data_IF_400828914985
#
_entry.id   IF_400828914985
#
_cell.length_a   1.000
_cell.length_b   1.000
_cell.length_c   1.000
_cell.angle_alpha   90.00
_cell.angle_beta   90.00
_cell.angle_gamma   90.00
#
_symmetry.space_group_name_H-M   'P 1'
#
loop_
_entity.id
_entity.type
_entity.pdbx_description
1 polymer ?
#
# COMPACT_ATOMS: atom_id res chain seq x y z
N UNK A 1 32.33 10.89 17.80
CA UNK A 1 31.50 9.73 17.29
C UNK A 1 33.48 9.00 16.74
N UNK A 2 33.73 7.51 17.72
CA UNK A 2 34.44 7.12 16.95
C UNK A 2 35.40 7.15 15.78
N UNK A 3 36.31 8.06 15.48
CA UNK A 3 36.48 7.96 13.69
C UNK A 3 36.74 6.46 13.21
N UNK A 4 37.26 5.57 13.71
CA UNK A 4 36.88 4.13 13.37
C UNK A 4 35.37 3.46 13.26
N UNK A 5 34.54 3.64 13.85
CA UNK A 5 33.53 3.70 13.89
C UNK A 5 32.72 4.08 12.67
N UNK A 6 32.84 5.42 12.21
CA UNK A 6 32.75 6.60 10.86
C UNK A 6 33.24 5.95 9.95
N UNK A 7 34.57 5.35 9.87
CA UNK A 7 35.61 4.48 8.69
C UNK A 7 34.36 3.56 8.27
N UNK A 8 34.16 2.41 9.44
CA UNK A 8 33.58 1.13 9.18
C UNK A 8 32.34 1.28 8.06
N UNK A 9 31.70 2.56 8.98
CA UNK A 9 30.07 2.95 8.45
C UNK A 9 30.01 3.70 6.80
N UNK A 10 30.86 4.07 6.84
CA UNK A 10 31.40 4.61 5.61
C UNK A 10 31.88 3.03 4.66
N UNK A 11 32.61 2.22 4.69
CA UNK A 11 32.71 1.08 4.05
C UNK A 11 31.46 0.43 3.81
N UNK A 12 30.57 0.48 4.51
CA UNK A 12 29.52 -0.27 4.55
C UNK A 12 28.83 0.36 3.64
N UNK A 13 28.56 1.85 3.36
CA UNK A 13 28.18 2.42 2.64
C UNK A 13 28.15 2.24 1.29
N UNK A 14 29.84 2.29 1.03
CA UNK A 14 30.70 1.77 -0.02
C UNK A 14 30.28 0.41 -0.63
N UNK A 15 30.71 -0.31 -0.18
CA UNK A 15 29.95 -1.87 -0.58
C UNK A 15 28.78 -1.97 -0.67
N UNK A 16 27.32 -1.23 -0.04
CA UNK A 16 25.94 -1.37 -0.50
C UNK A 16 25.53 -0.72 -1.75
N UNK A 17 26.25 0.23 -2.06
CA UNK A 17 26.70 1.05 -3.24
C UNK A 17 27.01 0.31 -5.07
N UNK A 18 28.58 -0.59 -4.42
CA UNK A 18 29.02 -1.60 -5.61
C UNK A 18 27.82 -2.72 -5.59
N UNK A 19 27.40 -3.46 -4.32
CA UNK A 19 26.39 -4.28 -4.79
C UNK A 19 25.38 -3.63 -5.35
N UNK A 20 24.57 -2.81 -5.22
CA UNK A 20 23.77 -2.11 -6.18
C UNK A 20 23.49 -2.11 -7.19
N UNK A 21 25.10 -1.54 -7.79
CA UNK A 21 25.00 -1.07 -9.15
C UNK A 21 25.73 -2.61 -9.96
N UNK A 22 26.18 -3.49 -9.37
CA UNK A 22 26.34 -4.81 -9.62
C UNK A 22 25.15 -5.61 -10.14
N UNK A 23 24.10 -5.69 -9.30
CA UNK A 23 23.27 -5.93 -9.22
C UNK A 23 22.40 -5.40 -10.50
N UNK A 24 22.18 -4.08 -10.27
CA UNK A 24 21.54 -3.47 -11.75
C UNK A 24 22.18 -4.20 -12.83
N UNK A 25 23.30 -3.99 -12.95
CA UNK A 25 24.64 -4.43 -14.09
C UNK A 25 24.30 -5.94 -15.16
N UNK A 26 24.07 -6.77 -13.51
CA UNK A 26 23.78 -7.99 -14.00
C UNK A 26 22.51 -8.29 -14.81
N UNK A 27 21.29 -7.85 -14.12
CA UNK A 27 19.84 -7.51 -14.36
C UNK A 27 19.48 -7.09 -16.02
N UNK A 28 20.49 -6.08 -16.35
CA UNK A 28 20.71 -5.12 -17.43
C UNK A 28 21.11 -6.32 -18.75
N UNK A 29 21.97 -7.18 -18.33
CA UNK A 29 22.58 -7.96 -19.10
C UNK A 29 21.53 -9.08 -19.43
N UNK A 30 21.26 -10.10 -18.30
CA UNK A 30 20.30 -10.95 -18.54
C UNK A 30 18.99 -10.56 -19.64
N UNK A 31 18.67 -9.32 -19.19
CA UNK A 31 17.04 -8.88 -20.29
C UNK A 31 17.65 -9.15 -21.55
N UNK A 32 19.11 -8.74 -21.97
CA UNK A 32 19.59 -8.22 -23.31
C UNK A 32 19.08 -10.08 -24.24
N UNK A 33 19.72 -11.33 -23.37
CA UNK A 33 19.74 -12.58 -23.88
C UNK A 33 18.58 -13.15 -23.50
N UNK A 34 17.90 -13.60 -22.90
CA UNK A 34 16.81 -14.05 -22.05
C UNK A 34 15.33 -13.47 -21.50
N UNK A 35 14.88 -13.37 -22.45
CA UNK A 35 13.35 -12.47 -22.27
C UNK A 35 11.77 -13.27 -22.14
N UNK A 36 11.64 -13.10 -20.65
CA UNK A 36 10.33 -13.57 -20.25
C UNK A 36 10.75 -14.48 -18.93
N UNK A 37 12.55 -15.22 -18.71
CA UNK A 37 12.93 -16.18 -18.18
C UNK A 37 12.66 -16.00 -16.91
N UNK A 38 12.38 -16.36 -15.94
CA UNK A 38 13.21 -16.01 -14.37
C UNK A 38 14.67 -15.87 -14.80
N UNK A 39 15.00 -14.93 -13.54
CA UNK A 39 17.14 -15.61 -13.86
C UNK A 39 16.73 -16.69 -12.72
N UNK A 40 18.56 -17.19 -13.15
CA UNK A 40 19.27 -18.51 -12.63
C UNK A 40 19.80 -17.53 -10.94
N UNK A 41 20.18 -16.24 -10.88
CA UNK A 41 20.93 -16.10 -9.83
C UNK A 41 19.65 -14.35 -9.54
N UNK A 42 19.79 -14.14 -7.99
CA UNK A 42 18.13 -13.09 -8.11
C UNK A 42 18.96 -12.23 -7.13
N UNK A 43 18.86 -11.03 -7.06
CA UNK A 43 19.18 -9.91 -6.13
C UNK A 43 18.48 -9.05 -5.60
N UNK A 44 17.42 -8.72 -4.87
CA UNK A 44 17.15 -7.61 -3.91
C UNK A 44 17.98 -6.46 -3.47
N UNK A 45 17.47 -5.45 -4.36
CA UNK A 45 18.70 -4.38 -3.63
C UNK A 45 17.39 -3.16 -2.58
N UNK A 46 17.02 -3.69 -1.57
CA UNK A 46 16.71 -2.68 -0.84
C UNK A 46 17.04 -1.77 0.01
N UNK A 47 16.33 -0.21 0.04
CA UNK A 47 16.69 0.75 1.36
C UNK A 47 15.53 1.01 1.89
N UNK A 48 16.30 1.03 3.39
CA UNK A 48 15.18 1.42 4.71
C UNK A 48 14.38 2.56 4.41
N UNK A 49 13.25 2.48 4.16
CA UNK A 49 12.58 3.49 4.31
C UNK A 49 12.12 4.36 5.89
N UNK A 50 11.79 3.59 6.72
CA UNK A 50 11.23 4.27 7.81
C UNK A 50 11.36 2.78 8.90
N UNK A 51 11.91 2.87 10.00
CA UNK A 51 11.19 1.94 11.18
C UNK A 51 10.25 1.91 11.77
N UNK A 52 9.35 0.61 11.85
CA UNK A 52 7.67 0.38 11.88
C UNK A 52 7.91 0.29 13.31
N UNK A 53 6.52 0.47 14.53
CA UNK A 53 6.96 0.85 15.80
C UNK A 53 6.51 -1.08 16.22
N UNK A 54 6.13 -2.03 15.54
CA UNK A 54 6.51 -3.44 15.88
C UNK A 54 5.66 -3.84 14.55
N UNK A 55 6.14 -5.42 14.30
CA UNK A 55 6.00 -6.38 13.23
C UNK A 55 4.60 -6.59 13.29
N UNK A 56 4.23 -7.82 12.86
CA UNK A 56 2.43 -8.44 12.98
C UNK A 56 1.99 -8.06 14.47
N UNK A 57 3.13 -8.44 15.29
CA UNK A 57 2.73 -8.37 16.65
C UNK A 57 3.36 -7.70 17.95
N UNK A 58 2.74 -7.40 18.45
CA UNK A 58 4.06 -5.63 19.24
C UNK A 58 5.30 -6.38 19.72
N UNK A 59 5.50 -7.35 20.20
CA UNK A 59 6.83 -8.07 20.62
C UNK A 59 8.15 -8.25 19.51
N UNK A 60 7.66 -8.11 18.42
CA UNK A 60 8.49 -8.09 16.98
C UNK A 60 8.68 -6.75 16.48
N UNK A 61 10.21 -6.38 16.15
CA UNK A 61 10.29 -5.13 15.78
C UNK A 61 9.90 -5.18 13.90
N UNK A 62 10.29 -4.39 13.67
CA UNK A 62 9.66 -4.21 11.97
C UNK A 62 10.64 -2.49 11.59
N UNK A 63 10.59 -2.95 10.06
CA UNK A 63 10.70 -1.77 9.45
C UNK A 63 10.22 -2.01 8.04
N UNK A 64 9.85 -0.68 7.33
CA UNK A 64 9.90 -0.60 5.79
C UNK A 64 11.13 -0.32 5.17
N UNK A 65 11.24 -1.29 3.60
CA UNK A 65 11.90 -0.44 2.85
C UNK A 65 11.36 -0.46 1.67
N UNK A 66 12.03 0.19 0.86
CA UNK A 66 12.04 0.19 -0.39
C UNK A 66 12.99 -0.49 -1.66
N UNK A 67 12.34 -0.73 -2.52
CA UNK A 67 13.13 -1.50 -3.56
C UNK A 67 13.95 -0.24 -4.63
N UNK A 68 15.21 -0.27 -4.59
CA UNK A 68 15.94 0.74 -5.04
C UNK A 68 16.10 0.87 -6.75
N UNK A 69 15.59 -0.77 -7.29
CA UNK A 69 15.37 -0.80 -8.59
C UNK A 69 14.08 -0.15 -8.78
N UNK A 70 13.37 0.47 -8.34
CA UNK A 70 12.19 1.36 -8.38
C UNK A 70 12.49 2.50 -8.50
N UNK A 71 13.58 2.89 -8.39
CA UNK A 71 13.68 4.34 -8.13
C UNK A 71 14.00 4.92 -9.85
N UNK A 72 13.50 4.39 -10.56
CA UNK A 72 12.21 5.07 -12.23
C UNK A 72 11.02 5.09 -11.56
N UNK A 73 10.75 6.82 -11.17
CA UNK A 73 9.47 7.63 -10.46
C UNK A 73 8.01 6.71 -11.40
N UNK A 74 7.99 5.81 -12.13
CA UNK A 74 6.74 5.13 -13.13
C UNK A 74 5.68 4.36 -12.19
N UNK A 75 6.12 3.77 -10.92
CA UNK A 75 5.75 2.21 -9.99
C UNK A 75 4.50 2.62 -9.47
N UNK A 76 3.77 2.44 -9.26
CA UNK A 76 2.57 2.79 -8.72
C UNK A 76 2.41 1.87 -7.27
N UNK A 77 1.44 1.65 -6.36
CA UNK A 77 1.00 0.60 -5.05
C UNK A 77 1.42 1.07 -3.86
N UNK A 78 1.48 0.91 -3.31
CA UNK A 78 0.85 1.23 -1.90
C UNK A 78 2.31 1.57 -0.89
N UNK A 79 3.58 1.01 -1.55
CA UNK A 79 5.03 1.21 -1.06
C UNK A 79 5.04 3.03 -1.56
N UNK A 80 4.62 3.41 -2.50
CA UNK A 80 5.10 4.83 -3.33
C UNK A 80 3.98 6.22 -3.48
N UNK A 81 2.96 5.20 -1.86
CA UNK A 81 1.92 6.12 -1.42
C UNK A 81 1.93 7.43 -0.92
N UNK A 82 1.50 8.38 -1.40
CA UNK A 82 1.23 9.60 -0.49
C UNK A 82 0.75 10.19 0.53
N UNK A 83 1.39 9.90 2.13
CA UNK A 83 -0.05 9.80 2.78
C UNK A 83 -0.37 11.72 2.68
N UNK A 84 -1.15 11.56 2.90
CA UNK A 84 -1.44 13.25 3.11
C UNK A 84 -2.54 13.89 4.32
N UNK A 85 -2.38 13.03 5.44
CA UNK A 85 -3.27 13.41 6.48
C UNK A 85 -2.74 11.73 8.04
N UNK A 86 -3.13 11.61 9.11
CA UNK A 86 -2.65 10.92 9.97
C UNK A 86 -2.07 10.51 10.25
N UNK A 87 -1.40 9.06 11.32
CA UNK A 87 -0.35 8.64 12.26
C UNK A 87 0.25 7.98 11.38
N UNK A 88 1.58 7.42 11.34
CA UNK A 88 3.03 6.41 10.52
C UNK A 88 1.92 5.24 10.44
N UNK A 89 2.23 4.36 9.37
CA UNK A 89 1.72 3.00 9.14
C UNK A 89 2.43 2.03 10.10
N UNK A 90 1.72 1.25 10.42
CA UNK A 90 1.69 0.00 10.76
C UNK A 90 2.41 -1.06 10.23
N UNK A 91 3.03 -1.99 10.55
CA UNK A 91 3.02 -3.10 9.45
C UNK A 91 2.07 -3.66 9.16
N UNK A 92 0.99 -3.78 10.07
CA UNK A 92 -0.66 -4.80 9.57
C UNK A 92 -1.82 -3.45 8.26
N UNK A 93 -0.66 -2.22 8.73
CA UNK A 93 -1.79 -0.70 7.83
C UNK A 93 -1.29 -1.02 6.40
N UNK A 94 0.31 -1.09 6.51
CA UNK A 94 0.93 -1.83 5.11
C UNK A 94 0.58 -2.94 3.95
N UNK A 95 0.31 -4.03 4.84
CA UNK A 95 -0.34 -5.29 4.41
C UNK A 95 -1.86 -4.88 4.12
N UNK A 96 -3.06 -4.77 4.57
CA UNK A 96 -4.22 -4.26 5.11
C UNK A 96 -3.94 -3.47 3.69
N UNK A 97 -3.26 -2.16 3.01
CA UNK A 97 -3.82 -1.37 2.53
C UNK A 97 -2.85 -2.02 0.75
N UNK A 98 -2.11 -2.57 1.12
CA UNK A 98 -1.94 -3.30 -0.03
C UNK A 98 -2.69 -4.37 -0.84
N UNK A 99 -3.17 -4.95 0.09
CA UNK A 99 -4.39 -6.47 -0.14
C UNK A 99 -5.73 -4.92 -0.79
N UNK A 100 -5.97 -4.13 -0.18
CA UNK A 100 -7.20 -3.13 -0.50
C UNK A 100 -6.93 -2.20 -2.10
N UNK A 101 -5.92 -1.78 -2.09
CA UNK A 101 -5.73 -1.14 -3.10
C UNK A 101 -5.29 -2.61 -4.54
N UNK A 102 -4.57 -3.28 -4.09
CA UNK A 102 -4.82 -4.24 -5.30
C UNK A 102 -6.10 -4.65 -5.85
N UNK A 103 -6.71 -5.09 -4.81
CA UNK A 103 -7.78 -5.62 -5.09
C UNK A 103 -9.07 -4.35 -5.66
N UNK A 104 -8.82 -3.39 -5.19
CA UNK A 104 -9.95 -2.30 -5.94
C UNK A 104 -9.32 -1.97 -7.48
N UNK A 105 -7.93 -2.20 -7.61
CA UNK A 105 -7.21 -1.56 -8.82
C UNK A 105 -7.82 -3.15 -9.68
N UNK A 106 -7.74 -4.10 -9.90
CA UNK A 106 -8.56 -5.10 -10.78
C UNK A 106 -10.40 -4.43 -11.29
N UNK A 107 -10.63 -3.76 -11.04
CA UNK A 107 -11.96 -3.40 -11.19
C UNK A 107 -11.53 -1.88 -12.29
N UNK A 108 -12.66 -1.96 -13.68
CA UNK A 108 -12.45 -0.81 -14.47
C UNK A 108 -13.68 0.42 -13.97
N UNK A 109 -14.68 -0.16 -13.98
CA UNK A 109 -15.90 0.53 -13.14
C UNK A 109 -15.42 1.10 -11.86
N UNK A 110 -15.95 2.51 -11.46
CA UNK A 110 -15.92 2.48 -10.16
C UNK A 110 -16.23 2.06 -9.53
N UNK A 111 -15.48 2.07 -7.84
CA UNK A 111 -15.27 0.51 -6.69
C UNK A 111 -14.87 1.16 -5.45
N UNK A 112 -15.48 0.77 -4.70
CA UNK A 112 -14.97 0.72 -3.52
C UNK A 112 -15.00 -0.69 -2.66
N UNK A 113 -14.33 -1.12 -1.84
CA UNK A 113 -13.49 -1.93 -1.16
C UNK A 113 -13.11 -1.79 0.05
N UNK A 114 -13.68 -2.66 0.63
CA UNK A 114 -13.33 -2.53 2.06
C UNK A 114 -12.57 -3.75 2.58
N UNK A 115 -11.21 -3.42 3.09
CA UNK A 115 -10.39 -4.52 4.11
C UNK A 115 -10.24 -4.85 4.89
N UNK A 116 -10.40 -6.22 5.83
CA UNK A 116 -10.08 -6.08 7.40
C UNK A 116 -9.15 -7.45 7.28
N UNK A 117 -7.63 -6.96 8.19
CA UNK A 117 -7.03 -8.36 7.81
C UNK A 117 -6.32 -8.84 6.82
N UNK A 118 -6.46 -8.44 5.63
CA UNK A 118 -6.23 -8.97 3.91
C UNK A 118 -7.57 -9.34 3.84
N UNK A 119 -8.48 -9.42 3.98
CA UNK A 119 -9.22 -10.07 3.49
C UNK A 119 -10.40 -8.76 3.36
N UNK A 120 -10.85 -8.81 2.18
CA UNK A 120 -12.37 -8.05 1.39
C UNK A 120 -13.35 -8.56 2.35
N UNK A 121 -14.03 -7.76 3.04
CA UNK A 121 -15.25 -7.56 3.59
C UNK A 121 -16.49 -6.82 2.74
N UNK A 122 -15.76 -6.32 2.19
CA UNK A 122 -17.06 -5.81 0.80
C UNK A 122 -16.55 -5.05 -0.02
N UNK A 123 -17.19 -5.27 -0.90
CA UNK A 123 -16.76 -5.13 -2.50
C UNK A 123 -18.17 -4.40 -3.38
N UNK A 124 -18.20 -2.90 -4.00
CA UNK A 124 -19.30 -3.14 -4.73
C UNK A 124 -18.32 -1.66 -5.90
N UNK A 125 -19.21 -2.06 -6.68
CA UNK A 125 -19.01 -1.04 -8.23
C UNK A 125 -20.36 -0.27 -8.46
N UNK A 126 -20.43 0.62 -8.88
CA UNK A 126 -21.27 1.84 -9.25
C UNK A 126 -20.75 2.98 -9.55
N UNK A 127 -21.90 3.38 -10.76
CA UNK A 127 -21.29 4.80 -11.50
C UNK A 127 -21.54 5.80 -10.58
N UNK A 128 -22.27 5.76 -9.42
CA UNK A 128 -21.99 6.97 -8.28
C UNK A 128 -21.05 6.13 -7.04
N UNK A 129 -20.50 6.74 -6.72
CA UNK A 129 -19.52 6.16 -5.57
C UNK A 129 -20.02 5.98 -4.14
N UNK A 130 -20.95 6.93 -4.37
CA UNK A 130 -21.61 6.90 -2.94
C UNK A 130 -22.38 5.38 -2.52
N UNK A 131 -23.19 5.39 -3.45
CA UNK A 131 -23.65 3.54 -3.48
C UNK A 131 -23.07 2.61 -3.64
N UNK A 132 -21.86 2.89 -4.31
CA UNK A 132 -20.79 1.64 -4.02
C UNK A 132 -20.34 1.41 -2.97
N UNK A 133 -19.83 2.88 -2.40
CA UNK A 133 -19.32 2.87 -0.43
C UNK A 133 -20.63 2.09 0.53
N UNK A 134 -22.03 2.62 -0.03
CA UNK A 134 -23.00 1.68 1.08
C UNK A 134 -23.50 0.65 0.67
N UNK A 135 -23.53 -0.27 -0.34
CA UNK A 135 -23.53 -1.12 -1.04
C UNK A 135 -22.19 -1.99 -0.18
N UNK A 136 -20.88 -1.80 -0.29
CA UNK A 136 -20.16 -2.67 -0.30
C UNK A 136 -19.96 -2.23 1.80
N UNK A 137 -20.44 -1.57 2.19
CA UNK A 137 -20.56 -1.19 3.79
C UNK A 137 -21.60 -2.49 4.02
N UNK A 138 -22.79 -2.29 3.38
CA UNK A 138 -24.14 -3.71 3.92
C UNK A 138 -23.61 -4.57 3.91
N UNK A 139 -22.67 -5.54 3.11
CA UNK A 139 -22.18 -6.74 2.92
C UNK A 139 -21.95 -7.61 4.16
N UNK A 140 -20.83 -6.45 4.84
CA UNK A 140 -20.42 -7.06 6.17
C UNK A 140 -20.07 -5.69 7.49
N UNK A 141 -21.25 -5.23 7.64
CA UNK A 141 -21.01 -3.55 8.47
C UNK A 141 -19.86 -4.05 9.82
N UNK A 142 -19.62 -4.94 10.64
CA UNK A 142 -19.50 -5.79 11.36
C UNK A 142 -18.26 -5.77 11.07
N UNK A 143 -17.50 -6.40 10.36
CA UNK A 143 -16.15 -6.29 9.89
C UNK A 143 -15.36 -4.98 9.17
N UNK A 144 -16.41 -4.28 8.58
CA UNK A 144 -15.74 -3.06 7.62
C UNK A 144 -15.41 -1.90 9.22
N UNK A 145 -15.67 -2.01 10.38
CA UNK A 145 -15.46 -1.15 11.82
C UNK A 145 -13.84 -1.42 11.54
N UNK A 146 -13.57 -0.10 11.46
CA UNK A 146 -11.72 -0.33 11.97
C UNK A 146 -11.26 -0.81 10.51
N UNK A 147 -11.72 -1.21 9.36
CA UNK A 147 -11.09 -1.64 8.17
C UNK A 147 -10.36 -0.57 7.38
N UNK A 148 -9.64 -0.89 6.08
CA UNK A 148 -9.15 0.03 5.39
C UNK A 148 -10.62 0.16 4.28
N UNK A 149 -10.56 1.29 3.74
CA UNK A 149 -11.76 1.33 2.72
C UNK A 149 -10.86 2.24 1.13
N UNK A 150 -11.12 1.38 0.73
CA UNK A 150 -10.28 1.95 -0.86
C UNK A 150 -11.30 2.53 -2.20
N UNK A 151 -11.01 3.30 -2.83
CA UNK A 151 -11.42 3.70 -4.13
C UNK A 151 -10.69 3.31 -5.10
N UNK A 152 -11.40 3.30 -6.22
CA UNK A 152 -10.20 3.46 -7.85
C UNK A 152 -10.62 4.44 -8.37
N UNK A 153 -11.04 5.19 -7.93
CA UNK A 153 -11.41 6.52 -8.83
C UNK A 153 -11.09 7.68 -7.73
N UNK A 154 -11.37 9.17 -8.33
CA UNK A 154 -11.06 10.58 -7.02
C UNK A 154 -12.26 10.52 -6.13
N UNK A 155 -11.45 10.35 -5.07
CA UNK A 155 -12.89 11.28 -3.83
C UNK A 155 -12.80 12.29 -4.19
N UNK A 156 -14.40 12.58 -4.03
CA UNK A 156 -14.33 14.05 -4.21
C UNK A 156 -15.44 14.56 -2.89
N UNK A 157 -15.25 15.78 -2.47
CA UNK A 157 -16.31 16.47 -1.61
C UNK A 157 -17.38 15.54 -1.56
N UNK A 158 -18.60 15.13 -1.86
CA UNK A 158 -19.16 14.67 -1.31
C UNK A 158 -19.19 12.87 -1.02
N UNK A 159 -18.58 12.04 -1.20
CA UNK A 159 -18.35 10.53 -0.76
C UNK A 159 -17.28 11.17 0.34
N UNK A 160 -16.63 11.94 0.41
CA UNK A 160 -15.84 12.25 1.55
C UNK A 160 -16.72 12.61 2.88
N UNK A 161 -18.30 13.35 2.37
CA UNK A 161 -19.35 14.02 4.05
C UNK A 161 -19.98 11.86 4.00
N UNK A 162 -20.08 11.45 2.92
CA UNK A 162 -20.87 10.62 3.21
C UNK A 162 -20.21 9.32 4.39
N UNK A 163 -18.67 9.03 4.23
CA UNK A 163 -17.44 8.84 4.44
C UNK A 163 -17.83 8.92 6.00
N UNK A 164 -17.92 10.20 6.20
CA UNK A 164 -17.69 11.20 7.66
C UNK A 164 -19.18 11.01 8.60
N UNK A 165 -20.24 11.09 7.76
CA UNK A 165 -21.60 10.96 8.52
C UNK A 165 -22.10 9.00 8.85
N UNK A 166 -21.64 8.29 7.94
CA UNK A 166 -22.09 7.24 7.93
C UNK A 166 -21.95 6.39 9.39
N UNK A 167 -23.25 5.87 9.66
CA UNK A 167 -23.60 5.32 10.75
C UNK A 167 -23.32 3.60 10.15
N UNK A 168 -22.77 3.27 11.09
CA UNK A 168 -22.60 1.53 11.52
C UNK A 168 -24.33 0.60 10.75
N UNK A 169 -24.49 0.00 10.16
CA UNK A 169 -25.97 -0.52 9.64
C UNK A 169 -26.27 -1.16 10.41
N UNK A 170 -25.33 -1.52 11.63
CA UNK A 170 -25.16 -3.09 12.64
C UNK A 170 -26.56 -2.45 13.46
N UNK A 171 -26.66 -1.08 13.97
CA UNK A 171 -27.30 -0.24 15.25
C UNK A 171 -27.70 0.69 14.76
N UNK A 172 -27.29 1.47 13.81
CA UNK A 172 -27.53 2.90 13.46
C UNK A 172 -26.90 4.33 14.01
N UNK A 173 -26.38 3.95 15.34
CA UNK A 173 -25.89 5.04 15.90
C UNK A 173 -24.13 5.32 16.45
N UNK A 174 -23.71 4.44 15.61
CA UNK A 174 -21.88 3.91 15.72
C UNK A 174 -21.53 5.01 14.67
N UNK A 175 -21.00 5.99 14.70
CA UNK A 175 -19.92 6.21 13.61
C UNK A 175 -19.14 5.37 12.63
N UNK A 176 -19.14 5.72 11.74
CA UNK A 176 -18.11 4.46 10.94
C UNK A 176 -16.94 4.37 11.13
N UNK A 177 -15.90 4.03 12.00
CA UNK A 177 -14.32 3.94 11.57
C UNK A 177 -13.64 3.71 11.16
N UNK A 178 -12.68 3.99 10.27
CA UNK A 178 -11.83 3.73 9.12
C UNK A 178 -10.25 3.47 9.84
N UNK A 179 -9.66 2.92 9.80
CA UNK A 179 -7.61 3.62 9.97
C UNK A 179 -7.74 3.83 8.81
N UNK A 180 -7.83 3.58 7.30
CA UNK A 180 -7.57 4.33 6.10
C UNK A 180 -7.97 4.38 5.04
N UNK A 181 -8.39 5.46 4.62
CA UNK A 181 -9.28 6.08 2.89
C UNK A 181 -7.70 5.96 1.95
N UNK A 182 -8.31 5.06 0.92
CA UNK A 182 -7.22 4.75 -0.37
C UNK A 182 -7.60 5.19 -1.45
N UNK A 183 -7.45 6.46 -2.22
CA UNK A 183 -7.44 6.42 -3.82
C UNK A 183 -6.39 6.86 -4.72
N UNK A 184 -6.51 7.15 -5.88
CA UNK A 184 -5.90 7.59 -6.96
C UNK A 184 -5.43 8.94 -6.67
N UNK A 185 -6.39 9.69 -6.14
CA UNK A 185 -6.24 11.25 -6.52
C UNK A 185 -7.88 11.76 -5.35
N UNK A 186 -7.67 12.86 -4.25
CA UNK A 186 -8.77 13.39 -4.24
C UNK A 186 -8.64 14.61 -4.51
N UNK A 187 -10.40 15.03 -4.81
CA UNK A 187 -10.59 17.10 -4.99
C UNK A 187 -9.86 17.56 -3.57
N UNK A 188 -9.62 18.79 -3.62
CA UNK A 188 -8.90 19.83 -2.47
C UNK A 188 -10.14 19.48 -1.04
N UNK A 189 -11.52 19.63 -1.52
CA UNK A 189 -12.47 19.80 -0.58
C UNK A 189 -12.96 18.67 -0.05
N UNK A 190 -12.38 17.40 -1.18
CA UNK A 190 -12.80 15.94 -0.02
C UNK A 190 -11.55 15.45 0.50
N UNK A 191 -10.54 16.07 0.46
CA UNK A 191 -9.25 16.07 1.36
C UNK A 191 -9.40 16.51 2.44
N UNK A 192 -9.55 18.33 2.47
CA UNK A 192 -10.11 18.97 4.05
C UNK A 192 -10.98 18.01 4.53
N UNK A 193 -12.15 17.61 3.92
CA UNK A 193 -13.39 16.77 4.65
C UNK A 193 -12.87 15.78 5.45
N UNK A 194 -12.19 14.84 5.05
CA UNK A 194 -11.40 13.33 5.48
C UNK A 194 -10.70 14.24 6.24
N UNK A 195 -9.74 15.13 6.60
CA UNK A 195 -8.62 15.17 7.21
C UNK A 195 -9.80 15.66 8.51
N UNK A 196 -10.75 16.59 8.25
CA UNK A 196 -11.94 16.80 9.59
C UNK A 196 -12.42 15.72 10.54
N UNK A 197 -12.08 15.09 10.29
CA UNK A 197 -13.10 13.45 10.88
C UNK A 197 -12.48 12.63 11.78
N UNK A 198 -10.50 12.47 11.51
CA UNK A 198 -10.08 12.02 12.87
C UNK A 198 -8.64 12.41 12.42
N UNK A 199 -7.75 13.04 13.52
CA UNK A 199 -6.53 13.20 13.55
C UNK A 199 -5.34 11.57 13.44
N UNK A 200 -6.15 10.71 13.60
CA UNK A 200 -5.58 9.03 13.54
C UNK A 200 -5.99 8.86 11.64
N UNK A 201 -6.81 8.91 11.62
CA UNK A 201 -7.04 8.42 9.90
C UNK A 201 -5.75 8.94 9.06
N UNK A 202 -5.41 7.74 8.28
CA UNK A 202 -4.70 7.75 7.21
C UNK A 202 -5.51 8.08 6.19
N UNK A 203 -4.82 8.94 5.13
CA UNK A 203 -5.48 9.18 3.92
C UNK A 203 -4.42 9.06 2.82
N UNK A 204 -4.28 8.06 1.61
CA UNK A 204 -3.13 7.43 1.31
C UNK A 204 -3.68 8.17 -0.55
N UNK A 205 -2.87 8.65 -1.01
CA UNK A 205 -2.86 8.60 -2.68
C UNK A 205 -1.79 7.48 -3.11
N UNK A 206 -2.70 6.75 -3.80
CA UNK A 206 -2.04 5.74 -4.26
C UNK A 206 -2.08 5.49 -5.99
N UNK A 207 -0.88 5.47 -7.06
CA UNK A 207 -0.84 4.90 -8.29
C UNK A 207 -1.02 3.33 -8.65
N UNK A 208 -1.77 3.15 -9.62
CA UNK A 208 -2.25 1.58 -10.00
C UNK A 208 -0.98 1.59 -10.49
N UNK A 209 -0.53 0.00 -9.98
CA UNK A 209 0.64 -0.45 -10.17
C UNK A 209 0.40 -0.94 -11.72
N UNK A 210 1.56 -0.96 -12.20
CA UNK A 210 1.45 -1.37 -13.89
C UNK A 210 1.53 -3.42 -13.80
N UNK A 211 0.85 -4.04 -14.31
CA UNK A 211 0.88 -5.01 -14.62
C UNK A 211 2.03 -5.68 -15.20
N UNK A 212 2.28 -7.11 -14.41
CA UNK A 212 3.74 -7.80 -14.78
C UNK A 212 4.95 -8.25 -13.93
N UNK A 213 4.64 -6.81 -12.89
CA UNK A 213 5.87 -7.39 -11.86
C UNK A 213 5.92 -8.90 -11.05
N UNK A 214 7.14 -9.60 -11.27
CA UNK A 214 7.40 -10.50 -10.10
C UNK A 214 6.85 -10.53 -9.08
N UNK A 215 6.11 -11.45 -8.45
CA UNK A 215 5.68 -11.56 -6.85
C UNK A 215 6.52 -12.45 -6.03
N UNK A 216 7.41 -11.64 -5.11
CA UNK A 216 7.99 -12.43 -4.30
C UNK A 216 7.64 -13.27 -2.94
N UNK A 217 7.28 -13.94 -2.40
CA UNK A 217 6.51 -15.12 -1.37
C UNK A 217 7.86 -15.73 -0.58
N UNK A 218 7.82 -15.19 0.56
CA UNK A 218 9.05 -15.87 1.41
C UNK A 218 8.45 -17.06 2.00
N UNK A 219 8.87 -18.60 2.18
CA UNK A 219 8.92 -20.02 2.65
C UNK A 219 9.93 -20.58 3.22
N UNK A 220 10.80 -20.11 3.76
CA UNK A 220 12.13 -20.33 4.04
C UNK A 220 12.98 -20.47 2.90
N UNK A 221 12.67 -20.46 1.50
CA UNK A 221 13.42 -19.64 0.80
C UNK A 221 12.40 -18.71 0.16
N UNK A 222 12.44 -18.15 -1.62
CA UNK A 222 11.39 -17.46 -2.27
C UNK A 222 10.75 -17.98 -3.31
N UNK A 223 9.71 -17.49 -3.08
CA UNK A 223 9.11 -18.30 -4.50
C UNK A 223 8.55 -17.17 -5.44
N UNK A 224 9.09 -17.10 -7.07
CA UNK A 224 9.15 -15.67 -7.57
C UNK A 224 7.95 -16.42 -8.46
N UNK A 225 6.76 -15.38 -8.98
CA UNK A 225 5.81 -15.99 -9.83
C UNK A 225 5.64 -14.43 -10.46
N UNK A 226 5.22 -14.97 -11.81
CA UNK A 226 4.47 -13.38 -12.53
C UNK A 226 3.58 -13.21 -11.96
N UNK A 227 3.23 -11.74 -11.64
CA UNK A 227 2.31 -10.80 -11.35
C UNK A 227 1.18 -11.29 -11.90
N UNK A 228 0.09 -11.86 -11.25
CA UNK A 228 -1.28 -11.94 -11.81
C UNK A 228 -1.72 -10.94 -12.72
N UNK A 229 -2.32 -11.35 -14.10
CA UNK A 229 -2.98 -10.46 -14.93
C UNK A 229 -4.41 -9.60 -14.09
#
# INVERSE_FOLDING_TARGET
MDDAMFRRRLAWKAFQHVAAYNSAVSEWFWKQTNSGEFVPSFNVVLERSSSLRYGENPHQKAAFYFDKSLSDVKLGGIATALQHHGKGMSYNNYLDADAAWNCASEFSAPTCVIVKHTNPCGIASRHNLVDAYRLALEADPVSAFGGIVTFNVEVDEVLAKALREVRSPTDGETRMFYEIVIAPSYTPKGLEVLKGKSKTLRILEAKKNERGRQSLRQIGGWLAGSGGR
#
